data_IF_923072014465
#
_entry.id   IF_923072014465
#
_cell.length_a   1.000
_cell.length_b   1.000
_cell.length_c   1.000
_cell.angle_alpha   90.00
_cell.angle_beta   90.00
_cell.angle_gamma   90.00
#
_symmetry.space_group_name_H-M   'P 1'
#
loop_
_entity.id
_entity.type
_entity.pdbx_description
1 polymer ?
#
# COMPACT_ATOMS: atom_id res chain seq x y z
N UNK A 1 -8.59 21.00 11.56
CA UNK A 1 -7.89 21.46 10.40
C UNK A 1 -6.68 21.39 10.25
N UNK A 2 -5.98 21.07 9.88
CA UNK A 2 -4.13 21.44 10.01
C UNK A 2 -3.76 22.60 10.95
N UNK A 3 -4.58 23.65 10.32
CA UNK A 3 -4.29 25.04 11.89
C UNK A 3 -4.35 25.22 12.98
N UNK A 4 -5.48 24.32 13.32
CA UNK A 4 -5.59 24.16 14.50
C UNK A 4 -4.42 23.44 15.67
N UNK A 5 -3.51 22.63 15.05
CA UNK A 5 -2.31 21.99 15.72
C UNK A 5 -1.49 23.02 15.80
N UNK A 6 -1.25 24.40 14.82
CA UNK A 6 0.04 25.42 14.86
C UNK A 6 -0.24 26.12 15.91
N UNK A 7 -1.69 26.17 16.52
CA UNK A 7 -1.95 27.21 17.61
C UNK A 7 -1.64 26.67 18.90
N UNK A 8 -1.44 25.42 18.58
CA UNK A 8 -0.99 24.84 20.36
C UNK A 8 0.58 24.55 20.18
N UNK A 9 1.17 24.34 19.18
CA UNK A 9 2.48 23.90 19.02
C UNK A 9 3.38 24.78 18.40
N UNK A 10 3.33 26.21 17.81
CA UNK A 10 3.83 26.56 16.99
C UNK A 10 3.85 26.63 15.80
N UNK A 11 4.38 27.42 14.70
CA UNK A 11 4.35 26.99 13.48
C UNK A 11 6.36 26.26 12.96
N UNK A 12 5.44 25.61 11.82
CA UNK A 12 6.41 24.55 11.34
C UNK A 12 7.86 25.34 11.29
N UNK A 13 8.76 24.72 11.80
CA UNK A 13 10.38 25.73 12.03
C UNK A 13 11.17 25.25 10.70
N UNK A 14 10.85 23.95 10.32
CA UNK A 14 11.71 22.87 9.79
C UNK A 14 11.39 21.93 8.87
N UNK A 15 11.77 22.05 7.61
CA UNK A 15 11.33 20.45 6.86
C UNK A 15 12.45 20.23 5.87
N UNK A 16 12.88 18.94 6.30
CA UNK A 16 14.08 18.39 5.69
C UNK A 16 13.25 17.68 4.27
N UNK A 17 13.56 17.94 2.99
CA UNK A 17 13.15 16.65 1.86
C UNK A 17 13.75 15.44 2.09
N UNK A 18 13.18 14.52 2.30
CA UNK A 18 13.50 13.37 2.18
C UNK A 18 14.17 12.67 1.17
N UNK A 19 14.09 13.01 0.11
CA UNK A 19 14.64 12.84 -1.29
C UNK A 19 16.21 13.28 -1.29
N UNK A 20 16.26 14.26 -0.66
CA UNK A 20 17.89 15.03 -0.58
C UNK A 20 18.32 13.92 0.70
N UNK A 21 17.32 13.72 1.79
CA UNK A 21 18.27 12.70 2.55
C UNK A 21 18.46 11.32 2.09
N UNK A 22 17.79 10.97 1.26
CA UNK A 22 17.54 9.81 0.56
C UNK A 22 19.04 9.75 -0.31
N UNK A 23 19.11 10.78 -0.70
CA UNK A 23 20.38 11.42 -2.21
C UNK A 23 21.50 11.39 -1.38
N UNK A 24 21.63 11.48 0.01
CA UNK A 24 22.89 11.85 0.94
C UNK A 24 23.16 10.24 1.36
N UNK A 25 22.33 9.14 1.51
CA UNK A 25 22.75 8.10 1.80
C UNK A 25 22.21 7.50 2.92
N UNK A 26 21.30 8.15 3.93
CA UNK A 26 21.25 8.38 5.64
C UNK A 26 19.74 7.60 5.00
N UNK A 27 18.60 7.44 3.95
CA UNK A 27 18.06 6.51 3.72
C UNK A 27 17.43 5.69 2.49
N UNK A 28 17.49 5.02 2.55
CA UNK A 28 17.80 3.80 2.06
C UNK A 28 16.55 3.63 0.91
N UNK A 29 16.90 3.70 -0.77
CA UNK A 29 16.00 4.32 -2.25
C UNK A 29 14.33 3.03 -1.85
N UNK A 30 13.87 3.52 -2.25
CA UNK A 30 12.47 2.92 -2.21
C UNK A 30 11.70 2.97 -3.67
N UNK A 31 11.46 1.44 -4.43
CA UNK A 31 10.72 1.63 -5.58
C UNK A 31 9.49 1.34 -5.03
N UNK A 32 8.61 1.84 -5.76
CA UNK A 32 6.76 1.92 -5.45
C UNK A 32 6.42 1.10 -6.72
N UNK A 33 5.82 -0.05 -6.45
CA UNK A 33 5.40 -0.66 -7.49
C UNK A 33 3.63 -1.38 -7.25
N UNK A 34 2.39 -0.65 -8.36
CA UNK A 34 1.40 -1.25 -8.72
C UNK A 34 0.89 -2.40 -9.01
N UNK A 35 1.17 -3.46 -8.76
CA UNK A 35 0.51 -4.74 -9.10
C UNK A 35 -1.01 -5.15 -9.53
N UNK A 36 -1.64 -5.08 -10.26
CA UNK A 36 -2.59 -5.05 -10.02
C UNK A 36 -3.48 -6.62 -10.98
N UNK A 37 -4.33 -6.97 -9.83
CA UNK A 37 -4.69 -8.17 -9.85
C UNK A 37 -5.75 -8.43 -10.27
N UNK A 38 -6.46 -9.29 -11.58
CA UNK A 38 -7.88 -9.37 -11.65
C UNK A 38 -8.36 -10.57 -11.23
N UNK A 39 -9.53 -10.47 -10.62
CA UNK A 39 -10.72 -11.02 -10.17
C UNK A 39 -10.71 -12.47 -10.88
N UNK A 40 -11.19 -13.58 -10.70
CA UNK A 40 -11.70 -14.70 -11.47
C UNK A 40 -13.11 -14.65 -12.15
N UNK A 41 -13.41 -14.71 -13.14
CA UNK A 41 -14.77 -14.41 -13.73
C UNK A 41 -15.75 -14.97 -12.36
N UNK A 42 -16.12 -15.87 -11.80
CA UNK A 42 -17.01 -15.97 -10.73
C UNK A 42 -16.86 -15.57 -9.53
N UNK A 43 -15.78 -14.24 -9.06
CA UNK A 43 -15.27 -13.49 -7.66
C UNK A 43 -15.96 -12.32 -8.49
N UNK A 44 -15.61 -11.88 -9.85
CA UNK A 44 -16.13 -10.51 -10.52
C UNK A 44 -17.67 -10.76 -10.48
N UNK A 45 -18.23 -11.82 -10.79
CA UNK A 45 -19.69 -11.64 -11.36
C UNK A 45 -20.27 -11.24 -9.44
N UNK A 46 -19.83 -12.29 -8.12
CA UNK A 46 -20.09 -12.06 -7.20
C UNK A 46 -19.95 -10.64 -6.63
N UNK A 47 -18.73 -9.86 -6.73
CA UNK A 47 -18.82 -8.35 -7.03
C UNK A 47 -19.83 -7.78 -7.21
N UNK A 48 -20.08 -7.85 -8.79
CA UNK A 48 -21.18 -7.05 -9.74
C UNK A 48 -22.71 -6.88 -8.67
N UNK A 49 -22.60 -8.19 -8.15
CA UNK A 49 -24.41 -8.12 -7.67
C UNK A 49 -24.04 -8.26 -6.17
N UNK A 50 -23.05 -7.55 -5.29
CA UNK A 50 -22.76 -7.37 -4.13
C UNK A 50 -23.62 -6.09 -3.49
N UNK A 51 -23.54 -5.84 -2.54
CA UNK A 51 -24.17 -4.51 -1.70
C UNK A 51 -22.78 -3.94 -1.63
N UNK A 52 -23.16 -2.40 -1.55
CA UNK A 52 -22.17 -1.77 -1.95
C UNK A 52 -21.30 -1.97 -0.35
N UNK A 53 -21.49 -1.99 0.94
CA UNK A 53 -21.00 -2.40 1.42
C UNK A 53 -19.77 -3.96 1.53
N UNK A 54 -20.23 -4.47 1.06
CA UNK A 54 -19.77 -5.57 1.10
C UNK A 54 -19.29 -6.10 -0.36
N UNK A 55 -18.86 -4.89 -1.00
CA UNK A 55 -17.84 -5.02 -2.35
C UNK A 55 -15.76 -4.53 -2.07
N UNK A 56 -16.30 -3.78 -0.68
CA UNK A 56 -15.31 -3.51 -0.16
C UNK A 56 -14.33 -5.03 0.06
N UNK A 57 -14.91 -5.61 1.33
CA UNK A 57 -14.68 -6.86 1.47
C UNK A 57 -14.43 -7.66 0.38
N UNK A 58 -15.14 -8.11 -0.33
CA UNK A 58 -14.98 -8.87 -1.21
C UNK A 58 -13.71 -8.88 -2.14
N UNK A 59 -13.27 -7.28 -2.62
CA UNK A 59 -12.39 -7.42 -3.39
C UNK A 59 -10.79 -6.75 -2.57
N UNK A 60 -11.08 -6.81 -1.54
CA UNK A 60 -9.49 -6.75 -0.36
C UNK A 60 -9.40 -7.80 -0.60
N UNK A 61 -10.35 -8.67 0.05
CA UNK A 61 -9.63 -10.26 0.15
C UNK A 61 -10.29 -11.36 -0.91
N UNK A 62 -9.93 -10.57 -2.09
CA UNK A 62 -10.11 -11.63 -3.76
C UNK A 62 -8.90 -12.73 -3.28
N UNK A 63 -9.21 -14.21 -3.98
CA UNK A 63 -8.34 -14.96 -3.57
C UNK A 63 -7.21 -14.82 -4.34
N UNK A 64 -7.31 -14.31 -5.60
CA UNK A 64 -6.54 -14.17 -7.36
C UNK A 64 -5.12 -13.37 -6.39
N UNK A 65 -5.37 -12.68 -5.12
CA UNK A 65 -4.34 -12.30 -4.79
C UNK A 65 -3.20 -12.60 -4.25
N UNK A 66 -3.86 -14.33 -3.46
CA UNK A 66 -2.36 -14.88 -2.81
C UNK A 66 -1.26 -15.71 -3.93
N UNK A 67 -2.19 -15.81 -4.95
CA UNK A 67 -0.40 -16.46 -6.01
C UNK A 67 0.10 -15.15 -6.25
N UNK A 68 -0.04 -13.78 -6.76
CA UNK A 68 0.62 -13.01 -7.06
C UNK A 68 1.54 -12.64 -5.88
N UNK A 69 1.03 -12.76 -4.38
CA UNK A 69 1.94 -11.94 -3.67
C UNK A 69 2.69 -13.68 -3.14
N UNK A 70 2.38 -14.42 -3.17
CA UNK A 70 3.77 -15.45 -3.43
C UNK A 70 4.66 -15.35 -4.64
N UNK A 71 4.01 -15.05 -5.60
CA UNK A 71 4.92 -15.04 -6.69
C UNK A 71 6.20 -13.87 -6.14
N UNK A 72 5.77 -12.89 -6.11
CA UNK A 72 6.49 -11.92 -5.41
C UNK A 72 7.58 -12.40 -3.94
N UNK A 73 7.31 -12.82 -3.13
CA UNK A 73 7.92 -13.43 -2.14
C UNK A 73 8.86 -14.29 -2.97
N UNK A 74 8.68 -15.44 -3.67
CA UNK A 74 9.82 -16.50 -4.19
C UNK A 74 10.22 -15.51 -4.80
N UNK A 75 10.55 -14.18 -5.02
CA UNK A 75 11.55 -13.68 -6.00
C UNK A 75 12.64 -12.63 -5.07
N UNK A 76 12.29 -13.25 -3.80
CA UNK A 76 12.88 -12.27 -2.07
C UNK A 76 12.79 -13.20 -1.38
N UNK A 77 13.73 -14.03 -1.73
CA UNK A 77 13.62 -15.21 -0.92
C UNK A 77 14.65 -14.99 0.59
N UNK A 78 15.44 -13.88 0.35
CA UNK A 78 16.64 -13.83 1.29
C UNK A 78 16.48 -12.57 2.02
N UNK A 79 15.17 -11.65 1.78
CA UNK A 79 15.04 -10.25 2.20
C UNK A 79 14.16 -10.43 3.12
N UNK A 80 14.28 -9.97 4.02
CA UNK A 80 12.78 -9.86 5.19
C UNK A 80 11.66 -8.88 4.64
N UNK A 81 10.44 -9.49 5.00
CA UNK A 81 9.67 -9.36 4.33
C UNK A 81 8.28 -9.18 5.27
N UNK A 82 7.66 -7.82 4.94
CA UNK A 82 6.32 -7.41 5.59
C UNK A 82 4.96 -7.37 5.25
N UNK A 83 4.26 -7.81 5.35
CA UNK A 83 2.75 -8.05 4.38
C UNK A 83 1.73 -7.38 5.47
N UNK A 84 1.08 -6.39 4.60
CA UNK A 84 -0.19 -5.54 5.13
C UNK A 84 -1.41 -5.70 4.37
N UNK A 85 -2.42 -6.27 5.65
CA UNK A 85 -3.64 -6.62 4.42
C UNK A 85 -4.85 -6.38 4.93
#
# INVERSE_FOLDING_TARGET
>A
REGDVFSLIGPKRYDAPWKDIEAQGWIAPAECIEVRVTMTDNGRMLYAVAEPEERYKLCATARSKIAVVKSILERHPTEPTLVIG
#
